data_IF_070917706902
#
_entry.id   IF_070917706902
#
_cell.length_a   1.000
_cell.length_b   1.000
_cell.length_c   1.000
_cell.angle_alpha   90.00
_cell.angle_beta   90.00
_cell.angle_gamma   90.00
#
_symmetry.space_group_name_H-M   'P 1'
#
loop_
_entity.id
_entity.type
_entity.pdbx_description
1 polymer ?
#
# COMPACT_ATOMS: atom_id res chain seq x y z
N UNK A 1 18.93 3.60 -4.37
CA UNK A 1 18.17 4.37 -4.28
C UNK A 1 17.64 4.84 -5.31
N UNK A 2 16.31 3.96 -5.60
CA UNK A 2 15.30 4.37 -7.39
C UNK A 2 15.02 5.95 -6.61
N UNK A 3 14.57 7.16 -7.89
CA UNK A 3 13.94 8.29 -7.76
C UNK A 3 12.96 7.83 -7.43
N UNK A 4 12.15 9.47 -6.54
CA UNK A 4 10.54 8.89 -6.51
C UNK A 4 10.20 9.61 -7.52
N UNK A 5 9.05 9.19 -8.07
CA UNK A 5 8.68 9.79 -8.86
C UNK A 5 8.48 11.20 -9.32
N UNK A 6 8.57 12.17 -10.60
CA UNK A 6 8.26 13.06 -11.12
C UNK A 6 6.89 13.20 -10.85
N UNK A 7 6.21 14.34 -9.95
CA UNK A 7 5.03 14.79 -9.78
C UNK A 7 4.47 16.27 -10.25
N UNK A 8 5.73 16.91 -11.09
CA UNK A 8 5.72 18.13 -11.81
C UNK A 8 4.31 18.81 -12.21
N UNK A 9 3.92 17.58 -13.09
CA UNK A 9 1.88 17.57 -13.87
C UNK A 9 1.38 17.82 -13.08
N UNK A 10 1.02 17.65 -11.58
CA UNK A 10 0.55 18.07 -10.63
C UNK A 10 0.57 19.43 -10.21
N UNK A 11 -0.65 20.45 -10.30
CA UNK A 11 -0.62 21.50 -9.32
C UNK A 11 -1.32 21.79 -8.36
N UNK A 12 -0.91 23.10 -7.80
CA UNK A 12 -1.85 23.32 -6.22
C UNK A 12 -3.78 23.05 -6.56
N UNK A 13 -4.04 22.73 -7.58
CA UNK A 13 -5.50 22.79 -7.74
C UNK A 13 -5.77 21.23 -7.87
N UNK A 14 -4.86 20.72 -8.00
CA UNK A 14 -5.51 19.22 -8.26
C UNK A 14 -5.04 18.78 -6.67
N UNK A 15 -3.80 19.37 -6.11
CA UNK A 15 -3.67 18.51 -4.77
C UNK A 15 -4.93 19.00 -4.04
N UNK A 16 -6.27 19.41 -3.99
CA UNK A 16 -7.61 20.13 -3.39
C UNK A 16 -8.25 18.69 -3.56
N UNK A 17 -8.28 17.53 -4.39
CA UNK A 17 -8.82 16.59 -4.64
C UNK A 17 -7.90 14.78 -4.67
N UNK A 18 -6.91 15.57 -4.31
CA UNK A 18 -5.66 14.65 -4.88
C UNK A 18 -4.45 14.42 -3.67
N UNK A 19 -4.46 13.39 -3.00
CA UNK A 19 -3.47 13.51 -1.80
C UNK A 19 -1.85 13.40 -2.14
N UNK A 20 -1.06 14.85 -1.71
CA UNK A 20 0.67 15.44 -2.25
C UNK A 20 1.17 14.30 -1.47
N UNK A 21 2.15 13.79 -1.74
CA UNK A 21 2.58 12.69 -1.00
C UNK A 21 3.31 13.36 0.25
N UNK A 22 3.17 12.67 1.52
CA UNK A 22 4.11 12.90 2.73
C UNK A 22 4.86 12.19 3.07
N UNK A 23 5.63 12.26 4.17
CA UNK A 23 6.27 11.50 5.07
C UNK A 23 6.13 9.83 5.35
N UNK A 24 4.09 10.08 5.16
CA UNK A 24 3.81 8.72 5.13
C UNK A 24 4.25 7.39 3.97
N UNK A 25 3.95 8.33 2.56
CA UNK A 25 4.42 8.21 1.28
C UNK A 25 5.36 7.75 1.43
N UNK A 26 6.89 8.44 2.01
CA UNK A 26 8.00 8.24 1.93
C UNK A 26 8.37 7.26 2.54
N UNK A 27 7.48 6.62 3.66
CA UNK A 27 7.61 5.55 4.95
C UNK A 27 7.71 4.26 3.25
N UNK A 28 6.57 4.25 2.77
CA UNK A 28 6.16 3.41 2.26
C UNK A 28 6.44 3.17 1.36
N UNK A 29 7.44 3.85 -0.01
CA UNK A 29 8.04 3.68 -0.97
C UNK A 29 9.73 2.71 -0.23
N UNK A 30 10.01 3.78 1.12
CA UNK A 30 10.85 2.83 1.47
C UNK A 30 11.49 1.66 1.99
N UNK A 31 9.96 1.22 2.45
CA UNK A 31 9.74 -0.36 2.51
C UNK A 31 9.83 -1.29 1.38
N UNK A 32 8.87 -0.57 0.17
CA UNK A 32 9.09 -1.28 -0.82
C UNK A 32 10.45 -1.51 -1.37
N UNK A 33 11.23 -0.71 -1.88
CA UNK A 33 12.71 -0.49 -1.69
C UNK A 33 13.36 -1.58 -1.01
N UNK A 34 13.01 -1.64 0.47
CA UNK A 34 14.00 -2.62 1.06
C UNK A 34 13.35 -4.02 0.88
N UNK A 35 12.32 -4.12 0.00
CA UNK A 35 11.82 -5.94 -0.26
C UNK A 35 11.80 -5.83 -1.37
N UNK A 36 12.28 -5.17 -2.50
CA UNK A 36 12.63 -5.43 -4.01
C UNK A 36 13.12 -6.96 -3.88
N UNK A 37 13.84 -7.48 -3.48
CA UNK A 37 14.54 -8.91 -3.64
C UNK A 37 13.38 -9.76 -3.85
N UNK A 38 12.77 -9.32 -2.41
CA UNK A 38 11.38 -10.55 -1.82
C UNK A 38 10.38 -10.41 -3.19
N UNK A 39 9.73 -8.87 -3.17
CA UNK A 39 8.78 -9.08 -4.30
C UNK A 39 9.10 -9.18 -5.70
N UNK A 40 10.10 -9.23 -6.10
CA UNK A 40 10.60 -9.59 -7.69
C UNK A 40 10.85 -11.43 -7.40
N UNK A 41 11.60 -11.78 -6.67
CA UNK A 41 11.91 -13.43 -6.67
C UNK A 41 11.13 -14.10 -6.28
N UNK A 42 10.07 -14.37 -4.72
CA UNK A 42 9.75 -15.03 -4.36
C UNK A 42 8.07 -14.39 -4.16
N UNK A 43 7.53 -13.11 -4.74
CA UNK A 43 6.06 -12.79 -4.98
C UNK A 43 6.01 -12.75 -6.03
N UNK A 44 7.12 -12.08 -7.44
CA UNK A 44 6.99 -12.46 -8.44
C UNK A 44 5.64 -12.00 -8.79
N UNK A 45 5.20 -10.72 -9.18
CA UNK A 45 3.31 -10.41 -8.85
C UNK A 45 3.06 -10.20 -10.32
N UNK A 46 2.10 -10.57 -10.61
CA UNK A 46 1.40 -10.78 -12.84
C UNK A 46 0.49 -9.60 -12.26
N UNK A 47 0.09 -9.28 -11.38
CA UNK A 47 -0.99 -8.26 -10.95
C UNK A 47 -0.68 -7.18 -9.28
N UNK A 48 -0.47 -5.94 -9.33
CA UNK A 48 -0.60 -5.25 -8.24
C UNK A 48 -1.90 -4.33 -8.09
N UNK A 49 -2.14 -4.16 -7.08
CA UNK A 49 -3.03 -2.92 -6.72
C UNK A 49 -2.81 -2.16 -5.71
N UNK A 50 -2.60 -1.34 -6.06
CA UNK A 50 -2.91 0.20 -4.53
C UNK A 50 -4.29 0.28 -4.59
N UNK A 51 -4.80 0.90 -3.61
CA UNK A 51 -6.02 1.25 -3.03
C UNK A 51 -5.88 2.53 -1.93
N UNK A 52 -6.18 3.98 -2.76
CA UNK A 52 -6.57 4.73 -2.00
C UNK A 52 -4.86 5.38 -2.77
N UNK A 53 -4.81 5.70 -4.24
CA UNK A 53 -3.69 6.02 -4.71
C UNK A 53 -3.07 7.52 -4.34
N UNK A 54 -3.69 8.45 -4.14
CA UNK A 54 -3.90 9.75 -4.36
C UNK A 54 -3.33 10.72 -5.59
N UNK A 55 -2.03 10.71 -5.60
CA UNK A 55 -1.29 11.72 -6.05
C UNK A 55 -0.94 10.20 -7.42
N UNK A 56 -0.37 8.83 -7.41
CA UNK A 56 -0.08 7.52 -7.96
C UNK A 56 1.51 6.90 -7.68
N UNK A 57 1.95 8.07 -6.83
CA UNK A 57 3.13 8.17 -6.50
C UNK A 57 3.53 7.11 -6.20
N UNK A 58 2.83 5.68 -5.13
CA UNK A 58 3.17 4.42 -4.98
C UNK A 58 2.96 3.78 -6.17
N UNK A 59 2.25 3.69 -7.13
CA UNK A 59 1.66 2.79 -7.91
C UNK A 59 3.10 3.26 -8.87
N UNK A 60 3.64 4.34 -9.15
CA UNK A 60 4.44 5.16 -10.59
C UNK A 60 5.93 4.04 -9.59
N UNK A 61 5.70 4.31 -8.43
CA UNK A 61 7.41 3.72 -8.21
C UNK A 61 7.56 2.57 -7.91
N UNK A 62 6.63 1.55 -7.67
CA UNK A 62 6.30 0.30 -7.68
C UNK A 62 6.49 -0.46 -8.80
N UNK A 63 5.98 0.85 -10.33
CA UNK A 63 6.14 0.19 -11.67
C UNK A 63 7.74 0.12 -12.00
N UNK A 64 8.43 1.30 -11.68
CA UNK A 64 9.93 1.54 -11.65
C UNK A 64 10.57 0.26 -10.98
N UNK A 65 10.47 0.14 -9.72
CA UNK A 65 10.83 -1.43 -9.16
C UNK A 65 10.73 -2.25 -9.79
N UNK A 66 9.62 -2.87 -10.28
CA UNK A 66 9.23 -4.11 -11.15
C UNK A 66 10.13 -3.91 -12.44
N UNK A 67 9.99 -3.02 -12.88
CA UNK A 67 10.59 -2.94 -14.23
C UNK A 67 9.72 -3.69 -15.37
N UNK A 68 10.70 -3.97 -16.26
CA UNK A 68 9.79 -4.87 -17.47
C UNK A 68 8.87 -5.88 -17.39
N UNK A 69 8.82 -6.60 -15.84
CA UNK A 69 8.51 -7.48 -15.55
C UNK A 69 6.70 -7.04 -15.72
N UNK A 70 5.84 -8.16 -16.00
CA UNK A 70 4.55 -8.22 -16.44
C UNK A 70 3.81 -8.04 -15.22
N UNK A 71 3.72 -7.14 -14.52
CA UNK A 71 2.69 -6.66 -13.46
C UNK A 71 2.04 -5.95 -13.88
N UNK A 72 0.83 -6.04 -14.02
CA UNK A 72 -0.60 -4.79 -14.32
C UNK A 72 -0.75 -4.46 -12.94
N UNK A 73 -0.56 -2.87 -12.90
CA UNK A 73 -0.81 -2.01 -11.96
C UNK A 73 -2.12 -1.30 -12.21
N UNK A 74 -3.30 -1.49 -11.03
CA UNK A 74 -4.70 -1.59 -11.00
C UNK A 74 -4.45 -0.39 -9.73
N UNK A 75 -4.63 0.90 -9.80
CA UNK A 75 -4.87 2.03 -8.73
C UNK A 75 -6.18 2.67 -8.75
N UNK A 76 -7.03 2.31 -7.50
CA UNK A 76 -8.05 2.99 -6.83
C UNK A 76 -8.10 4.46 -6.47
N UNK A 77 -8.83 5.04 -7.06
CA UNK A 77 -8.61 6.24 -5.94
C UNK A 77 -10.29 6.18 -5.07
N UNK A 78 -9.87 6.32 -3.60
CA UNK A 78 -11.55 6.57 -3.17
C UNK A 78 -11.23 8.18 -2.70
N UNK A 79 -11.89 8.91 -3.25
CA UNK A 79 -11.82 10.21 -3.36
C UNK A 79 -12.24 11.06 -1.74
N UNK A 80 -12.26 9.98 -0.98
CA UNK A 80 -13.13 10.89 0.09
C UNK A 80 -12.47 10.35 1.35
N UNK A 81 -11.85 9.18 1.66
CA UNK A 81 -11.41 7.94 2.31
C UNK A 81 -9.80 8.18 3.22
N UNK A 82 -9.62 8.58 2.11
CA UNK A 82 -7.76 8.56 2.45
C UNK A 82 -7.24 8.96 3.45
N UNK A 83 -8.15 9.84 4.27
CA UNK A 83 -8.06 10.19 5.86
C UNK A 83 -9.08 9.47 6.59
N UNK A 84 -10.06 9.45 6.67
CA UNK A 84 -11.20 9.04 7.24
C UNK A 84 -11.38 7.90 7.85
N UNK A 85 -10.94 7.20 8.62
CA UNK A 85 -10.36 6.07 8.91
C UNK A 85 -11.72 5.69 9.99
N UNK A 86 -12.12 6.91 10.45
CA UNK A 86 -13.72 6.87 11.80
C UNK A 86 -12.79 5.98 12.67
N UNK A 87 -13.67 5.32 13.74
CA UNK A 87 -13.45 4.78 14.91
C UNK A 87 -11.93 3.98 14.71
N UNK A 88 -10.75 4.63 15.66
CA UNK A 88 -9.31 4.39 15.29
C UNK A 88 -8.64 4.74 14.20
N UNK A 89 -9.40 5.04 13.30
CA UNK A 89 -8.78 5.49 12.18
C UNK A 89 -8.66 4.06 11.36
N UNK A 90 -9.49 3.36 11.02
CA UNK A 90 -9.15 1.54 11.13
C UNK A 90 -10.35 0.48 10.10
N UNK A 91 -11.46 2.09 9.92
CA UNK A 91 -13.00 1.58 9.59
C UNK A 91 -12.56 0.95 8.35
N UNK A 92 -11.77 1.75 7.17
CA UNK A 92 -11.64 0.96 6.43
C UNK A 92 -10.64 -0.03 5.96
N UNK A 93 -9.54 0.09 6.91
CA UNK A 93 -8.63 -0.88 6.94
C UNK A 93 -9.74 -2.35 7.26
N UNK A 94 -10.27 -2.25 8.71
CA UNK A 94 -11.32 -3.57 9.21
C UNK A 94 -12.63 -3.85 7.61
N UNK A 95 -12.75 -3.36 7.12
CA UNK A 95 -13.74 -3.46 5.79
C UNK A 95 -12.81 -4.51 4.54
N UNK A 96 -11.61 -3.89 4.67
CA UNK A 96 -10.52 -4.22 3.37
C UNK A 96 -10.15 -5.82 3.61
N UNK A 97 -9.60 -6.34 5.21
CA UNK A 97 -9.03 -7.24 5.43
C UNK A 97 -9.71 -8.71 5.18
N UNK A 98 -11.71 -8.62 5.43
CA UNK A 98 -11.89 -9.59 4.85
C UNK A 98 -11.98 -9.99 3.37
N UNK A 99 -11.98 -8.74 2.51
CA UNK A 99 -11.65 -8.84 1.12
C UNK A 99 -10.17 -9.35 0.66
N UNK A 100 -9.56 -8.95 1.26
CA UNK A 100 -8.14 -9.25 0.99
C UNK A 100 -7.81 -10.69 1.13
N UNK A 101 -8.49 -11.43 2.04
CA UNK A 101 -8.40 -12.76 1.89
C UNK A 101 -9.40 -13.63 1.25
N UNK A 102 -10.96 -12.89 0.88
CA UNK A 102 -11.59 -13.85 0.07
C UNK A 102 -11.50 -13.52 -1.32
N UNK A 103 -10.92 -12.73 -1.75
CA UNK A 103 -10.79 -12.15 -3.22
C UNK A 103 -10.07 -11.22 -3.88
N UNK A 104 -8.93 -10.74 -3.52
CA UNK A 104 -7.98 -9.89 -3.70
C UNK A 104 -6.44 -10.39 -3.69
N UNK A 105 -5.83 -11.33 -2.81
CA UNK A 105 -5.00 -11.86 -2.90
C UNK A 105 -5.25 -13.57 -3.50
N UNK A 106 -3.71 -13.82 -3.81
CA UNK A 106 -3.37 -15.07 -4.81
C UNK A 106 -2.76 -15.61 -3.57
N UNK A 107 -2.99 -17.32 -3.78
CA UNK A 107 -2.15 -18.15 -2.53
C UNK A 107 -0.73 -17.63 -2.72
N UNK A 108 0.05 -16.96 -2.78
CA UNK A 108 1.08 -16.37 -2.94
C UNK A 108 0.96 -14.92 -2.48
N UNK A 109 0.32 -14.43 -2.28
CA UNK A 109 -0.09 -12.47 -2.57
C UNK A 109 0.39 -12.02 -0.95
N UNK A 110 1.08 -10.84 -1.34
CA UNK A 110 1.53 -10.05 -0.05
C UNK A 110 0.67 -8.39 0.19
N UNK A 111 0.29 -8.63 0.87
CA UNK A 111 -0.59 -7.28 1.76
C UNK A 111 0.28 -6.69 2.33
N UNK A 112 1.01 -4.60 1.52
CA UNK A 112 1.46 -4.11 2.75
C UNK A 112 0.21 -2.73 2.84
N UNK A 113 0.05 -2.45 4.32
CA UNK A 113 -0.34 -1.67 4.83
C UNK A 113 0.16 -0.83 6.25
N UNK A 114 0.38 0.26 5.55
CA UNK A 114 0.57 1.46 6.36
C UNK A 114 -0.62 1.90 7.78
N UNK A 115 0.16 1.80 8.64
CA UNK A 115 -0.65 2.08 9.77
C UNK A 115 0.14 3.15 11.13
N UNK A 116 -0.66 4.02 11.40
CA UNK A 116 -0.37 4.66 12.49
C UNK A 116 -0.11 4.13 14.31
N UNK A 117 0.25 4.36 14.90
CA UNK A 117 0.29 3.94 16.38
C UNK A 117 -1.65 3.98 16.74
N UNK A 118 -2.24 5.13 16.11
CA UNK A 118 -3.83 5.06 16.92
C UNK A 118 -4.34 3.77 15.86
N UNK A 119 -4.25 3.54 15.10
CA UNK A 119 -4.68 2.37 14.48
C UNK A 119 -4.73 1.39 15.18
N UNK A 120 -4.05 0.61 16.51
CA UNK A 120 -3.89 -0.36 17.09
C UNK A 120 -3.08 -1.43 16.42
N UNK A 121 -2.44 -0.91 15.94
CA UNK A 121 -1.30 -2.18 15.19
C UNK A 121 -1.02 -3.95 15.69
N UNK A 122 -1.19 -3.94 16.69
CA UNK A 122 -1.40 -4.72 17.27
C UNK A 122 -2.57 -5.89 17.61
N UNK A 123 -3.25 -5.30 17.62
CA UNK A 123 -5.12 -5.65 17.60
C UNK A 123 -5.52 -5.60 15.82
N UNK A 124 -4.75 -4.94 14.86
CA UNK A 124 -5.04 -5.34 13.73
C UNK A 124 -3.96 -6.86 13.10
N UNK A 125 -3.00 -6.50 13.72
CA UNK A 125 -2.34 -8.06 13.99
C UNK A 125 -2.96 -9.60 14.04
N UNK A 126 -3.07 -9.45 14.91
CA UNK A 126 -4.27 -10.27 16.18
C UNK A 126 -5.30 -10.77 14.99
N UNK A 127 -6.02 -9.38 14.93
CA UNK A 127 -7.38 -9.72 13.75
C UNK A 127 -6.73 -10.92 12.44
N UNK A 128 -5.98 -10.26 12.14
CA UNK A 128 -5.64 -10.69 10.89
C UNK A 128 -4.89 -12.21 10.86
N UNK A 129 -4.30 -12.41 11.90
CA UNK A 129 -4.31 -14.44 12.11
C UNK A 129 -5.04 -14.63 12.82
N UNK A 130 -5.61 -14.64 13.70
CA UNK A 130 -7.39 -15.34 14.24
C UNK A 130 -8.55 -15.41 13.46
N UNK A 131 -8.69 -14.43 12.41
CA UNK A 131 -9.75 -14.47 11.60
C UNK A 131 -9.05 -15.02 10.12
N UNK A 132 -8.19 -14.54 9.54
CA UNK A 132 -8.03 -14.45 8.14
C UNK A 132 -6.27 -15.16 7.77
N UNK A 133 -6.10 -15.95 8.82
CA UNK A 133 -4.69 -16.73 9.14
C UNK A 133 -3.33 -15.87 8.26
N UNK A 134 -3.67 -14.78 8.28
CA UNK A 134 -2.48 -13.63 7.48
C UNK A 134 -1.05 -13.90 8.70
N UNK A 135 -0.53 -14.35 8.02
CA UNK A 135 1.03 -13.78 8.61
C UNK A 135 1.84 -12.43 8.58
N UNK A 136 1.77 -11.81 9.76
CA UNK A 136 2.32 -10.61 9.39
C UNK A 136 3.65 -9.91 10.32
N UNK A 137 4.80 -9.13 9.78
CA UNK A 137 5.44 -8.77 10.21
C UNK A 137 6.02 -7.23 10.02
N UNK A 138 6.59 -6.34 10.14
CA UNK A 138 6.90 -4.98 9.74
C UNK A 138 8.23 -4.76 8.85
N UNK A 139 7.41 -4.31 7.70
CA UNK A 139 8.56 -3.81 6.98
C UNK A 139 9.58 -2.89 7.49
N UNK A 140 10.84 -3.67 7.71
CA UNK A 140 12.01 -2.47 8.46
C UNK A 140 12.35 -2.42 7.45
N UNK A 141 12.92 -1.16 7.53
CA UNK A 141 13.85 -0.04 7.14
C UNK A 141 15.48 -0.35 8.13
N UNK A 142 16.37 -0.48 7.37
CA UNK A 142 17.41 -0.99 8.21
C UNK A 142 18.02 0.18 8.36
#
# INVERSE_FOLDING_TARGET
MFPTPNLDHLSSKDYEQIYEPSEDTFLLLDALESEITFIKNEINPCICLEIGSGSGCVSTFLGQLLGNNSANIYSENIIEKAWAGGINGREVIDMILPLANKNLLSDNGTFYLLVISDNKPDEIRERMWEQYQFHSERAEKN
#
